data_IF_260026167964
#
_entry.id   IF_260026167964
#
_cell.length_a   1.000
_cell.length_b   1.000
_cell.length_c   1.000
_cell.angle_alpha   90.00
_cell.angle_beta   90.00
_cell.angle_gamma   90.00
#
_symmetry.space_group_name_H-M   'P 1'
#
loop_
_entity.id
_entity.type
_entity.pdbx_description
1 polymer ?
#
# COMPACT_ATOMS: atom_id res chain seq x y z
N UNK A 1 -1.62 -2.73 -15.43
CA UNK A 1 -1.61 -2.99 -14.63
C UNK A 1 -1.62 -2.54 -13.76
N UNK A 2 -2.25 -1.65 -12.69
CA UNK A 2 -1.78 -0.59 -11.11
C UNK A 2 -1.41 -1.23 -10.12
N UNK A 3 0.35 -1.09 -9.67
CA UNK A 3 0.48 -1.79 -8.21
C UNK A 3 0.77 -0.50 -7.22
N UNK A 4 1.02 -0.46 -5.93
CA UNK A 4 1.24 -0.03 -5.13
C UNK A 4 2.31 -0.79 -4.77
N UNK A 5 3.69 -0.40 -4.59
CA UNK A 5 4.75 -0.77 -4.27
C UNK A 5 4.64 -0.24 -2.73
N UNK A 6 4.88 -1.41 -1.60
CA UNK A 6 5.46 -0.79 -0.47
C UNK A 6 6.57 -1.14 0.18
N UNK A 7 7.40 -0.50 0.63
CA UNK A 7 8.87 -1.31 1.49
C UNK A 7 7.74 -0.87 2.61
N UNK A 8 8.41 -2.32 3.84
CA UNK A 8 8.14 -1.50 5.12
C UNK A 8 9.35 -1.25 6.04
N UNK A 9 9.59 -0.51 6.94
CA UNK A 9 10.88 -0.64 7.70
C UNK A 9 11.29 -1.71 8.30
N UNK A 10 10.74 -2.74 8.24
CA UNK A 10 11.58 -3.99 8.49
C UNK A 10 12.57 -4.58 7.10
N UNK A 11 12.13 -4.02 6.34
CA UNK A 11 12.84 -4.26 4.91
C UNK A 11 11.84 -5.00 4.00
N UNK A 12 10.70 -5.99 4.51
CA UNK A 12 9.76 -6.49 3.36
C UNK A 12 9.11 -5.80 2.64
N UNK A 13 9.18 -6.21 1.23
CA UNK A 13 8.62 -5.45 0.34
C UNK A 13 6.99 -5.79 0.02
N UNK A 14 6.27 -5.66 -0.58
CA UNK A 14 5.15 -5.46 -1.35
C UNK A 14 4.52 -5.36 -2.00
N UNK A 15 3.42 -5.88 -2.95
CA UNK A 15 2.63 -5.45 -4.15
C UNK A 15 1.51 -5.53 -4.13
N UNK A 16 0.90 -4.74 -4.11
CA UNK A 16 -0.86 -4.52 -3.73
C UNK A 16 -1.22 -4.64 -5.55
N UNK A 17 -2.33 -5.10 -5.56
CA UNK A 17 -2.88 -5.23 -6.73
C UNK A 17 -4.09 -4.28 -7.34
N UNK A 18 -4.22 -3.86 -8.37
CA UNK A 18 -5.38 -3.35 -8.75
C UNK A 18 -5.55 -1.85 -7.96
N UNK A 19 -4.81 -1.43 -7.22
CA UNK A 19 -4.90 -0.22 -6.45
C UNK A 19 -5.02 0.88 -7.00
N UNK A 20 -6.45 1.99 -6.86
CA UNK A 20 -6.73 2.70 -7.54
C UNK A 20 -5.67 4.33 -7.02
N UNK A 21 -5.25 5.07 -7.60
CA UNK A 21 -4.82 6.03 -8.74
C UNK A 21 -5.07 7.19 -6.90
N UNK A 22 -6.04 7.29 -6.39
CA UNK A 22 -6.93 7.99 -5.57
C UNK A 22 -6.17 6.97 -3.99
N UNK A 23 -5.83 6.17 -4.05
CA UNK A 23 -5.77 5.62 -2.77
C UNK A 23 -4.31 5.79 -2.99
N UNK A 24 -3.39 5.86 -3.38
CA UNK A 24 -1.75 6.23 -3.40
C UNK A 24 -1.67 7.57 -3.02
N UNK A 25 -2.86 8.75 -3.68
CA UNK A 25 -2.56 10.03 -3.68
C UNK A 25 -3.08 10.15 -2.47
N UNK A 26 -4.31 9.62 -1.57
CA UNK A 26 -4.35 9.34 -0.05
C UNK A 26 -3.63 9.10 1.02
N UNK A 27 -2.88 8.33 0.68
CA UNK A 27 -1.76 7.70 1.30
C UNK A 27 -0.95 8.33 1.64
N UNK A 28 -0.35 9.19 0.68
CA UNK A 28 1.30 10.07 0.53
C UNK A 28 0.63 11.45 1.23
N UNK A 29 -1.01 11.92 1.10
CA UNK A 29 -0.78 13.21 1.53
C UNK A 29 -1.74 12.56 3.35
N UNK A 30 -1.76 11.33 3.49
CA UNK A 30 -2.21 10.98 4.96
C UNK A 30 -1.44 11.76 6.06
N UNK A 31 -1.49 12.28 7.35
CA UNK A 31 -0.93 12.63 8.20
C UNK A 31 -0.63 10.97 9.16
N UNK A 32 -0.84 9.99 8.40
CA UNK A 32 -0.19 8.69 9.20
C UNK A 32 -0.48 7.85 8.22
N UNK A 33 1.08 7.55 7.48
CA UNK A 33 0.92 6.36 6.40
C UNK A 33 0.86 4.94 7.11
N UNK A 34 1.08 4.70 8.33
CA UNK A 34 1.11 3.87 8.47
C UNK A 34 -0.91 3.19 8.66
N UNK A 35 -1.07 5.08 9.56
CA UNK A 35 -2.84 4.69 9.80
C UNK A 35 -3.67 4.40 8.72
N UNK A 36 -2.93 4.92 7.32
CA UNK A 36 -3.81 4.81 5.93
C UNK A 36 -3.67 3.56 5.76
N UNK A 37 -2.37 2.79 5.35
CA UNK A 37 -2.81 1.61 4.76
C UNK A 37 -3.06 0.60 5.86
N UNK A 38 -3.66 0.48 7.04
CA UNK A 38 -3.59 -0.39 8.15
C UNK A 38 -5.85 0.15 7.53
N UNK A 39 -6.24 1.06 7.57
CA UNK A 39 -7.45 0.99 6.96
C UNK A 39 -7.97 1.29 5.69
N UNK A 40 -7.13 1.38 4.65
CA UNK A 40 -7.48 1.48 3.19
C UNK A 40 -6.76 0.97 2.31
N UNK A 41 -5.13 0.04 2.95
CA UNK A 41 -4.54 -1.15 1.72
C UNK A 41 -4.76 -2.60 2.20
N UNK A 42 -4.15 -2.37 2.95
CA UNK A 42 -4.31 -4.25 4.35
C UNK A 42 -5.31 -4.55 4.17
N UNK A 43 -5.19 -5.87 3.70
CA UNK A 43 -6.52 -7.22 3.76
C UNK A 43 -7.57 -6.47 2.77
N UNK A 44 -7.57 -5.24 2.22
CA UNK A 44 -8.60 -4.59 1.22
C UNK A 44 -7.97 -5.11 -0.22
N UNK A 45 -6.86 -5.16 -0.56
CA UNK A 45 -5.94 -5.72 -1.89
C UNK A 45 -5.33 -7.07 -2.48
N UNK A 46 -5.56 -7.63 -3.00
CA UNK A 46 -4.39 -8.43 -3.44
C UNK A 46 -3.09 -8.40 -3.27
N UNK A 47 -2.63 -9.04 -2.33
CA UNK A 47 -1.12 -8.53 -2.54
C UNK A 47 -0.24 -10.03 -2.64
N UNK A 48 1.21 -9.65 -2.79
CA UNK A 48 1.91 -10.13 -3.27
C UNK A 48 3.56 -9.84 -2.30
N UNK A 49 3.71 -10.62 -1.46
CA UNK A 49 4.82 -10.55 -0.94
C UNK A 49 6.38 -10.58 -1.62
N UNK A 50 6.87 -10.10 -2.26
CA UNK A 50 8.56 -9.71 -2.96
C UNK A 50 9.34 -9.35 -2.41
N UNK A 51 10.65 -10.20 -2.94
CA UNK A 51 11.89 -10.53 -1.51
C UNK A 51 12.94 -8.59 -2.21
#
# INVERSE_FOLDING_TARGET
>A
RRILEVIFNSGDQYQYKEVPASEYEGLINAESIGRYMHRHIIDRYEYDRVN
#
